data_IF_277699887147
#
_entry.id   IF_277699887147
#
_cell.length_a   1.000
_cell.length_b   1.000
_cell.length_c   1.000
_cell.angle_alpha   90.00
_cell.angle_beta   90.00
_cell.angle_gamma   90.00
#
_symmetry.space_group_name_H-M   'P 1'
#
loop_
_entity.id
_entity.type
_entity.pdbx_description
1 polymer ?
#
# COMPACT_ATOMS: atom_id res chain seq x y z
N UNK A 1 2.37 -1.58 25.49
CA UNK A 1 1.85 -0.20 24.28
C UNK A 1 1.02 -1.13 23.70
N UNK A 2 -0.02 -0.82 23.06
CA UNK A 2 -0.86 -1.50 21.89
C UNK A 2 -0.38 -1.28 20.72
N UNK A 3 0.58 -2.32 20.00
CA UNK A 3 1.01 -1.63 18.77
C UNK A 3 -0.37 -2.31 17.63
N UNK A 4 -0.64 -0.50 17.06
CA UNK A 4 -2.06 -0.73 15.73
C UNK A 4 -0.96 -1.94 14.57
N UNK A 5 -2.04 -3.00 14.20
CA UNK A 5 -1.83 -3.43 13.01
C UNK A 5 -1.90 -3.12 11.80
N UNK A 6 -1.36 -2.95 11.29
CA UNK A 6 -1.22 -2.09 9.61
C UNK A 6 -1.34 -3.33 8.97
N UNK A 7 -2.76 -3.40 8.31
CA UNK A 7 -3.15 -4.36 7.62
C UNK A 7 -3.24 -3.80 6.16
N UNK A 8 -2.37 -5.23 5.07
CA UNK A 8 -2.60 -4.20 3.56
C UNK A 8 -3.86 -4.33 2.99
N UNK A 9 -4.50 -3.77 2.33
CA UNK A 9 -5.62 -3.04 1.81
C UNK A 9 -6.08 -4.33 0.65
N UNK A 10 -5.37 -5.01 -0.13
CA UNK A 10 -5.82 -5.64 -1.43
C UNK A 10 -6.46 -7.22 -0.98
N UNK A 11 -6.88 -7.35 0.43
CA UNK A 11 -7.25 -8.37 1.10
C UNK A 11 -8.74 -8.79 1.58
N UNK A 12 -9.92 -7.48 1.41
CA UNK A 12 -10.94 -7.66 2.07
C UNK A 12 -11.94 -6.82 1.07
N UNK A 13 -12.55 -7.90 0.33
CA UNK A 13 -13.84 -7.66 -0.32
C UNK A 13 -14.68 -7.20 0.36
N UNK A 14 -14.70 -6.44 1.20
CA UNK A 14 -16.25 -6.09 2.61
C UNK A 14 -16.58 -4.32 1.31
N UNK A 15 -17.83 -4.64 1.36
CA UNK A 15 -18.63 -3.37 1.27
C UNK A 15 -19.06 -2.75 2.16
N UNK A 16 -18.76 -1.61 2.75
CA UNK A 16 -18.96 -0.68 3.71
C UNK A 16 -20.72 -0.18 3.66
N UNK A 17 -20.96 -0.83 4.31
CA UNK A 17 -22.78 -0.30 4.34
C UNK A 17 -22.59 0.45 5.85
N UNK A 18 -22.86 1.29 6.06
CA UNK A 18 -23.51 2.19 7.43
C UNK A 18 -25.01 1.40 7.63
N UNK A 19 -24.73 0.94 8.51
CA UNK A 19 -26.06 0.68 9.67
C UNK A 19 -25.26 -0.32 11.05
N UNK A 20 -26.16 -0.05 12.04
CA UNK A 20 -26.01 0.29 13.14
C UNK A 20 -25.56 -1.05 13.81
N UNK A 21 -24.43 -1.44 14.75
CA UNK A 21 -24.01 -2.84 15.65
C UNK A 21 -25.35 -3.88 15.46
N UNK A 22 -25.46 -4.70 15.26
CA UNK A 22 -25.53 -6.18 16.09
C UNK A 22 -24.56 -7.21 15.67
N UNK A 23 -24.10 -7.29 16.64
CA UNK A 23 -22.95 -8.78 16.22
C UNK A 23 -23.54 -9.83 16.92
N UNK A 24 -24.42 -10.33 16.26
CA UNK A 24 -24.90 -12.00 16.85
C UNK A 24 -23.78 -12.77 16.55
N UNK A 25 -23.75 -13.45 18.28
CA UNK A 25 -22.88 -14.34 18.33
C UNK A 25 -23.05 -15.80 18.49
N UNK A 26 -22.51 -15.83 16.63
CA UNK A 26 -22.05 -17.20 16.27
C UNK A 26 -21.18 -16.76 15.17
N UNK A 27 -19.99 -17.06 15.09
CA UNK A 27 -19.04 -16.54 14.19
C UNK A 27 -18.17 -17.50 14.66
N UNK A 28 -17.61 -18.95 14.63
CA UNK A 28 -16.48 -19.47 15.22
C UNK A 28 -16.13 -20.54 13.61
N UNK A 29 -16.75 -19.96 12.46
CA UNK A 29 -16.85 -21.03 11.61
C UNK A 29 -16.65 -20.24 10.52
N UNK A 30 -15.23 -19.43 10.09
CA UNK A 30 -14.64 -19.12 8.94
C UNK A 30 -13.34 -18.08 8.70
N UNK A 31 -12.46 -18.70 9.67
CA UNK A 31 -10.75 -18.09 9.59
C UNK A 31 -9.61 -19.32 8.99
N UNK A 32 -10.59 -20.07 8.18
CA UNK A 32 -9.42 -20.89 7.60
C UNK A 32 -8.42 -20.85 7.04
N UNK A 33 -7.08 -19.90 7.16
CA UNK A 33 -5.92 -20.22 6.64
C UNK A 33 -5.33 -18.93 5.47
N UNK A 34 -5.56 -17.88 6.11
CA UNK A 34 -4.43 -16.94 5.69
C UNK A 34 -2.98 -17.02 6.24
N UNK A 35 -2.36 -18.27 5.67
CA UNK A 35 -0.76 -18.17 6.31
C UNK A 35 -0.19 -16.67 6.48
N UNK A 36 -0.25 -16.18 7.86
CA UNK A 36 0.50 -14.96 7.82
C UNK A 36 2.14 -15.54 7.98
N UNK A 37 2.24 -16.25 7.92
CA UNK A 37 3.56 -17.37 8.91
C UNK A 37 4.70 -17.01 7.49
N UNK A 38 4.33 -16.64 6.33
CA UNK A 38 5.56 -16.07 4.95
C UNK A 38 5.68 -14.58 5.22
N UNK A 39 6.84 -14.34 5.96
CA UNK A 39 6.96 -13.21 5.95
C UNK A 39 7.65 -13.14 4.79
N UNK A 40 7.32 -12.52 4.31
CA UNK A 40 8.07 -11.95 3.13
C UNK A 40 9.35 -11.48 2.87
N UNK A 41 10.61 -12.16 2.54
CA UNK A 41 12.10 -11.48 3.02
C UNK A 41 11.83 -10.19 2.18
N UNK A 42 11.65 -9.13 2.66
CA UNK A 42 11.27 -7.53 2.12
C UNK A 42 12.66 -7.31 2.30
N UNK A 43 13.39 -7.66 1.45
CA UNK A 43 15.23 -7.19 1.09
C UNK A 43 14.60 -5.93 1.54
N UNK A 44 15.71 -5.82 2.47
CA UNK A 44 15.53 -4.01 2.78
C UNK A 44 16.54 -3.20 2.02
N UNK A 45 15.30 -2.69 0.90
CA UNK A 45 16.08 -1.39 0.23
C UNK A 45 15.66 -0.43 1.15
N UNK A 46 16.81 0.47 1.10
CA UNK A 46 17.15 1.86 1.71
C UNK A 46 16.06 2.59 0.78
N UNK A 47 14.93 3.32 1.46
CA UNK A 47 14.62 4.18 0.97
C UNK A 47 14.64 5.72 0.78
N UNK A 48 14.52 5.94 -0.27
CA UNK A 48 15.17 7.63 -0.77
C UNK A 48 14.73 8.32 0.03
N UNK A 49 12.89 8.49 0.54
CA UNK A 49 11.94 9.23 1.52
C UNK A 49 12.10 8.38 2.16
N UNK A 50 12.02 9.45 3.38
CA UNK A 50 11.53 8.27 5.04
C UNK A 50 10.03 8.30 4.78
N UNK A 51 9.51 6.76 4.89
CA UNK A 51 7.93 6.43 4.90
C UNK A 51 7.48 5.79 3.52
N UNK A 52 8.33 6.31 3.10
CA UNK A 52 8.17 5.53 1.00
C UNK A 52 7.66 4.07 1.22
N UNK A 53 8.36 3.58 1.75
CA UNK A 53 8.26 1.61 1.42
C UNK A 53 6.94 1.43 2.28
N UNK A 54 6.74 2.53 3.63
CA UNK A 54 5.17 2.06 4.11
C UNK A 54 4.27 2.32 3.73
N UNK A 55 4.46 3.59 2.73
CA UNK A 55 3.50 4.05 1.89
C UNK A 55 2.59 3.07 0.56
N UNK A 56 4.11 2.35 0.03
CA UNK A 56 3.86 1.97 -1.05
C UNK A 56 3.62 0.24 -0.21
N UNK A 57 3.35 0.04 0.94
CA UNK A 57 2.96 -1.15 1.62
C UNK A 57 1.01 -1.17 1.87
N UNK A 58 0.97 0.32 1.74
CA UNK A 58 -0.27 0.33 2.30
C UNK A 58 -0.89 0.32 1.18
N UNK A 59 -0.15 0.20 -0.14
CA UNK A 59 -1.05 0.29 -1.17
C UNK A 59 -0.88 -0.92 -1.98
N UNK A 60 -0.01 -1.82 -1.39
CA UNK A 60 0.59 -2.94 -1.63
C UNK A 60 1.44 -2.75 -3.23
N UNK A 61 1.95 -1.83 -2.89
CA UNK A 61 2.98 -1.91 -4.22
C UNK A 61 4.29 -1.45 -3.60
N UNK A 62 4.77 -2.33 -2.27
CA UNK A 62 5.90 -2.26 -1.72
C UNK A 62 6.79 -3.31 -2.45
N UNK A 63 7.07 -3.86 -3.48
CA UNK A 63 7.97 -4.24 -4.69
C UNK A 63 8.53 -3.70 -5.60
N UNK A 64 7.54 -2.44 -5.57
CA UNK A 64 7.97 -1.04 -6.39
C UNK A 64 9.31 -0.33 -6.06
N UNK A 65 9.51 -0.35 -4.65
CA UNK A 65 10.48 0.64 -3.99
C UNK A 65 11.61 1.02 -4.59
N UNK A 66 12.42 0.11 -5.87
CA UNK A 66 13.09 0.15 -6.01
C UNK A 66 13.03 1.67 -7.66
N UNK A 67 11.87 1.75 -8.14
CA UNK A 67 11.61 2.35 -9.11
C UNK A 67 11.33 3.60 -8.90
N UNK A 68 10.32 3.67 -7.46
CA UNK A 68 9.70 4.75 -6.60
C UNK A 68 11.20 5.72 -5.78
N UNK A 69 12.22 5.01 -5.57
CA UNK A 69 13.43 5.47 -5.13
C UNK A 69 13.76 6.32 -5.94
N UNK A 70 14.21 5.50 -7.66
CA UNK A 70 14.65 6.53 -8.77
C UNK A 70 14.21 7.49 -8.94
N UNK A 71 12.66 7.73 -9.08
CA UNK A 71 11.73 8.65 -9.49
C UNK A 71 12.17 9.99 -8.44
N UNK A 72 12.03 9.19 -7.08
CA UNK A 72 12.19 10.54 -5.75
C UNK A 72 13.92 11.45 -6.23
N UNK A 73 14.89 10.40 -6.64
CA UNK A 73 16.29 10.93 -7.03
C UNK A 73 16.26 11.57 -8.25
N UNK A 74 15.49 11.38 -9.25
CA UNK A 74 14.84 12.12 -10.45
C UNK A 74 14.38 13.87 -10.20
N UNK A 75 13.63 13.36 -9.77
CA UNK A 75 12.01 14.47 -9.36
C UNK A 75 13.10 15.41 -8.48
N UNK A 76 13.68 14.84 -7.39
CA UNK A 76 15.07 15.44 -6.10
C UNK A 76 13.07 15.45 -5.25
N UNK A 77 12.77 14.64 -4.88
CA UNK A 77 11.72 14.34 -3.94
C UNK A 77 12.22 14.03 -2.75
N UNK A 78 12.21 14.70 -1.29
CA UNK A 78 12.82 14.39 -0.27
C UNK A 78 12.14 14.40 0.64
N UNK A 79 10.61 14.69 0.71
CA UNK A 79 9.61 14.28 1.63
C UNK A 79 8.88 13.71 1.18
N UNK A 80 8.00 12.58 2.21
CA UNK A 80 7.24 12.18 1.47
C UNK A 80 6.02 12.70 1.15
N UNK A 81 5.29 13.89 1.58
CA UNK A 81 3.95 14.77 1.10
C UNK A 81 4.41 15.12 -0.30
N UNK A 82 5.61 15.60 -0.17
CA UNK A 82 5.85 16.10 -1.88
C UNK A 82 5.88 14.79 -3.01
N UNK A 83 6.05 14.11 -2.59
CA UNK A 83 6.05 12.08 -3.20
C UNK A 83 4.69 12.13 -3.38
N UNK A 84 3.74 12.50 -2.38
CA UNK A 84 1.94 12.23 -2.79
C UNK A 84 1.18 13.24 -3.27
N UNK A 85 1.78 14.82 -3.28
CA UNK A 85 1.39 15.90 -3.65
C UNK A 85 1.20 15.60 -5.28
N UNK A 86 2.60 15.06 -6.02
CA UNK A 86 3.28 14.30 -7.37
C UNK A 86 3.01 13.11 -7.82
N UNK A 87 1.89 12.71 -6.90
CA UNK A 87 1.39 11.23 -7.22
C UNK A 87 1.12 10.64 -8.44
N UNK A 88 0.58 11.75 -9.26
CA UNK A 88 0.43 11.93 -10.87
C UNK A 88 1.34 11.20 -11.50
N UNK A 89 2.85 11.95 -11.52
CA UNK A 89 3.58 11.67 -12.20
C UNK A 89 4.40 10.49 -11.80
N UNK A 90 4.48 10.02 -10.29
CA UNK A 90 4.38 9.13 -10.14
C UNK A 90 4.41 7.82 -10.69
N UNK A 91 2.94 7.85 -10.72
CA UNK A 91 2.43 6.67 -11.43
C UNK A 91 2.59 6.28 -12.98
N UNK A 92 2.91 7.88 -13.55
CA UNK A 92 2.78 7.76 -15.19
C UNK A 92 4.41 7.33 -14.91
N UNK A 93 5.38 7.48 -13.97
CA UNK A 93 6.98 6.96 -13.97
C UNK A 93 7.17 5.57 -14.24
N UNK A 94 5.92 5.02 -12.87
CA UNK A 94 5.87 3.63 -12.36
C UNK A 94 5.48 2.65 -13.55
N UNK A 95 4.62 3.42 -14.74
CA UNK A 95 3.78 2.49 -15.67
C UNK A 95 4.43 2.58 -16.83
N UNK A 96 5.56 3.63 -16.94
CA UNK A 96 6.46 3.42 -18.20
C UNK A 96 7.74 2.32 -17.58
N UNK A 97 8.32 3.07 -16.67
CA UNK A 97 9.32 2.80 -15.45
C UNK A 97 9.13 0.83 -14.93
N UNK A 98 8.07 0.73 -14.75
CA UNK A 98 7.60 -1.25 -13.60
C UNK A 98 6.64 -1.14 -14.77
N UNK A 99 6.55 -2.50 -14.05
CA UNK A 99 5.13 -2.88 -14.85
C UNK A 99 4.16 -3.12 -14.15
N UNK A 100 3.68 -2.05 -14.22
CA UNK A 100 2.52 -0.93 -12.81
C UNK A 100 1.20 -1.55 -14.05
N UNK A 101 0.16 -2.85 -13.26
CA UNK A 101 -0.94 -2.62 -13.53
C UNK A 101 -2.46 -1.30 -13.44
N UNK A 102 -3.22 -1.32 -14.71
CA UNK A 102 -4.06 -0.16 -14.28
C UNK A 102 -4.69 -0.18 -12.92
N UNK A 103 -4.64 -1.06 -12.41
CA UNK A 103 -5.48 -1.46 -10.79
C UNK A 103 -4.63 -0.78 -9.85
N UNK A 104 -3.44 -0.98 -10.15
CA UNK A 104 -2.25 -0.45 -9.33
C UNK A 104 -2.01 1.35 -9.16
N UNK A 105 -2.29 1.25 -10.53
CA UNK A 105 -2.26 2.73 -10.99
C UNK A 105 -3.28 3.46 -10.47
N UNK A 106 -4.54 3.04 -10.27
CA UNK A 106 -5.78 3.47 -9.42
C UNK A 106 -5.47 3.57 -8.47
N UNK A 107 -4.82 2.72 -7.93
CA UNK A 107 -4.86 2.34 -5.60
C UNK A 107 -3.70 4.02 -5.50
N UNK A 108 -2.54 4.01 -6.63
CA UNK A 108 -1.56 5.33 -6.70
C UNK A 108 -2.50 6.40 -6.41
N UNK A 109 -3.57 6.26 -7.31
CA UNK A 109 -4.41 7.92 -7.56
C UNK A 109 -5.45 7.90 -6.25
N UNK A 110 -6.02 7.06 -6.15
CA UNK A 110 -7.21 7.03 -5.15
C UNK A 110 -7.01 7.90 -3.52
N UNK A 111 -7.73 9.49 -3.77
CA UNK A 111 -6.88 10.31 -2.69
C UNK A 111 -7.26 10.48 -1.56
N UNK A 112 -7.70 9.21 -0.48
CA UNK A 112 -8.35 9.20 0.51
C UNK A 112 -9.70 8.89 0.19
N UNK A 113 -9.86 7.33 1.06
CA UNK A 113 -11.60 7.26 1.08
C UNK A 113 -11.80 7.04 2.15
#
# INVERSE_FOLDING_TARGET
>A
EKGKLLVPCKSLGFTLAAGESQFTEDMSDAVSEADFSKVKDYKHIPEAVPGLQTWLLLLCLEDRIEAANEWCHEMGAATLEEVIESREDLADFLQEHSTLTPGEREALLERDR
#
